data_IF_239851282482
#
_entry.id   IF_239851282482
#
_cell.length_a   1.000
_cell.length_b   1.000
_cell.length_c   1.000
_cell.angle_alpha   90.00
_cell.angle_beta   90.00
_cell.angle_gamma   90.00
#
_symmetry.space_group_name_H-M   'P 1'
#
loop_
_entity.id
_entity.type
_entity.pdbx_description
1 polymer ?
#
# COMPACT_ATOMS: atom_id res chain seq x y z
N UNK A 1 -12.06 -18.89 22.15
CA UNK A 1 -11.34 -19.79 21.50
C UNK A 1 -11.36 -18.87 19.91
N UNK A 2 -12.41 -18.10 19.82
CA UNK A 2 -12.19 -17.38 18.33
C UNK A 2 -11.26 -16.16 18.66
N UNK A 3 -11.17 -15.39 19.84
CA UNK A 3 -9.85 -14.42 19.98
C UNK A 3 -8.67 -14.96 20.18
N UNK A 4 -8.22 -16.10 20.44
CA UNK A 4 -7.23 -16.89 20.36
C UNK A 4 -6.97 -17.35 18.82
N UNK A 5 -7.84 -17.34 17.96
CA UNK A 5 -7.69 -17.74 16.99
C UNK A 5 -6.77 -17.18 16.14
N UNK A 6 -8.39 -15.56 16.22
CA UNK A 6 -7.36 -14.60 15.34
C UNK A 6 -6.03 -13.89 16.02
N UNK A 7 -5.73 -14.03 17.18
CA UNK A 7 -4.49 -13.35 17.95
C UNK A 7 -3.32 -14.55 17.31
N UNK A 8 -3.85 -16.02 17.41
CA UNK A 8 -2.81 -17.01 16.61
C UNK A 8 -2.20 -16.68 14.99
N UNK A 9 -3.60 -16.75 14.37
CA UNK A 9 -3.48 -16.16 13.03
C UNK A 9 -2.70 -14.85 12.85
N UNK A 10 -3.13 -13.77 13.40
CA UNK A 10 -2.62 -12.44 13.53
C UNK A 10 -0.96 -12.73 13.88
N UNK A 11 -0.65 -13.37 14.98
CA UNK A 11 1.01 -13.93 15.07
C UNK A 11 1.50 -14.39 13.86
N UNK A 12 1.01 -15.82 13.10
CA UNK A 12 1.58 -16.60 12.31
C UNK A 12 1.59 -15.46 10.92
N UNK A 13 0.51 -14.53 10.51
CA UNK A 13 1.04 -14.36 9.22
C UNK A 13 2.07 -13.07 9.54
N UNK A 14 2.14 -12.18 10.66
CA UNK A 14 3.38 -11.26 10.93
C UNK A 14 4.84 -11.97 11.36
N UNK A 15 4.98 -12.93 12.15
CA UNK A 15 5.97 -13.43 12.93
C UNK A 15 6.48 -14.37 11.59
N UNK A 16 5.80 -14.85 10.92
CA UNK A 16 6.60 -15.99 9.97
C UNK A 16 7.42 -15.27 9.29
N UNK A 17 6.73 -14.24 8.39
CA UNK A 17 7.47 -14.07 7.16
C UNK A 17 9.38 -13.20 7.76
N UNK A 18 9.19 -12.89 9.28
CA UNK A 18 9.90 -12.79 10.06
C UNK A 18 11.01 -13.39 10.00
N UNK A 19 10.65 -14.83 11.09
CA UNK A 19 11.53 -15.71 10.92
C UNK A 19 11.57 -16.20 9.84
N UNK A 20 11.58 -16.07 8.60
CA UNK A 20 11.75 -16.94 7.17
C UNK A 20 13.06 -16.14 6.53
N UNK A 21 12.80 -14.20 6.93
CA UNK A 21 14.12 -13.53 6.72
C UNK A 21 15.09 -13.53 7.55
N UNK A 22 15.11 -13.52 8.71
CA UNK A 22 16.49 -14.74 9.57
C UNK A 22 17.11 -15.94 9.45
N UNK A 23 16.20 -16.81 8.78
CA UNK A 23 16.47 -18.41 8.22
C UNK A 23 17.05 -18.19 6.93
N UNK A 24 16.73 -17.32 5.89
CA UNK A 24 17.61 -16.82 4.57
C UNK A 24 18.69 -16.34 4.83
N UNK A 25 18.69 -14.99 5.80
CA UNK A 25 19.60 -14.74 6.16
C UNK A 25 21.10 -15.74 6.61
N UNK A 26 20.58 -16.35 7.85
CA UNK A 26 21.37 -17.65 8.27
C UNK A 26 22.05 -18.63 7.36
N UNK A 27 20.85 -18.91 6.32
CA UNK A 27 21.22 -19.87 5.10
C UNK A 27 22.32 -19.16 4.19
N UNK A 28 22.11 -18.17 3.86
CA UNK A 28 23.17 -17.12 3.34
C UNK A 28 24.81 -17.51 3.38
N UNK A 29 25.28 -17.59 4.84
CA UNK A 29 26.34 -17.34 5.78
C UNK A 29 26.43 -18.91 6.06
N UNK A 30 25.69 -19.95 6.40
CA UNK A 30 26.23 -20.82 6.77
C UNK A 30 26.64 -21.96 5.56
N UNK A 31 27.46 -22.82 5.90
CA UNK A 31 27.95 -24.01 5.12
C UNK A 31 27.26 -25.07 4.79
N UNK A 32 26.54 -25.55 6.33
CA UNK A 32 25.58 -26.26 5.04
C UNK A 32 24.10 -25.83 5.66
N UNK A 33 23.47 -25.71 4.58
CA UNK A 33 22.08 -25.23 4.71
C UNK A 33 21.05 -25.80 5.34
N UNK A 34 20.11 -25.43 6.40
CA UNK A 34 19.30 -25.31 6.78
C UNK A 34 17.49 -25.83 6.04
N UNK A 35 17.12 -26.60 5.99
CA UNK A 35 16.21 -27.50 4.89
C UNK A 35 15.86 -26.07 4.10
N UNK A 36 17.27 -25.47 3.01
CA UNK A 36 17.18 -24.73 2.02
C UNK A 36 16.25 -24.34 1.32
N UNK A 37 15.56 -26.36 0.53
CA UNK A 37 14.69 -25.55 -0.83
C UNK A 37 12.87 -25.75 -0.37
N UNK A 38 12.61 -25.89 1.06
CA UNK A 38 11.57 -25.24 1.88
C UNK A 38 11.71 -24.30 2.24
N UNK A 39 12.66 -23.83 2.99
CA UNK A 39 12.53 -22.49 3.34
C UNK A 39 12.10 -21.63 1.92
N UNK A 40 12.69 -21.53 1.02
CA UNK A 40 12.92 -20.91 -0.54
C UNK A 40 11.78 -21.20 -1.11
N UNK A 41 10.82 -22.53 -1.29
CA UNK A 41 9.38 -22.38 -1.42
C UNK A 41 8.12 -21.20 -0.21
N UNK A 42 8.90 -21.63 0.91
CA UNK A 42 7.80 -20.74 1.67
C UNK A 42 7.92 -19.79 1.98
N UNK A 43 9.43 -19.02 2.22
CA UNK A 43 9.60 -17.25 1.14
C UNK A 43 8.62 -17.15 0.22
N UNK A 44 8.46 -17.84 -1.01
CA UNK A 44 8.19 -17.45 -2.08
C UNK A 44 6.48 -17.14 -1.88
N UNK A 45 6.06 -18.42 -1.28
CA UNK A 45 4.52 -18.58 -1.49
C UNK A 45 4.05 -17.81 -0.31
N UNK A 46 4.40 -17.67 0.86
CA UNK A 46 4.08 -16.26 1.99
C UNK A 46 4.62 -15.38 1.69
N UNK A 47 5.63 -14.78 1.46
CA UNK A 47 6.16 -13.42 1.20
C UNK A 47 5.29 -13.17 -0.26
N UNK A 48 4.82 -14.02 -1.58
CA UNK A 48 3.90 -13.07 -2.45
C UNK A 48 2.77 -13.43 -1.64
N UNK A 49 2.11 -14.51 -0.87
CA UNK A 49 0.86 -14.19 -0.36
C UNK A 49 0.88 -12.78 0.31
N UNK A 50 1.53 -12.49 1.30
CA UNK A 50 1.42 -11.82 2.60
C UNK A 50 1.49 -10.09 1.83
N UNK A 51 2.34 -10.09 0.58
CA UNK A 51 2.36 -8.55 -0.08
C UNK A 51 1.13 -8.75 -0.78
N UNK A 52 0.05 -9.63 -1.25
CA UNK A 52 -0.89 -9.36 -2.05
C UNK A 52 -1.85 -9.67 -0.98
N UNK A 53 -1.68 -9.96 0.16
CA UNK A 53 -2.67 -9.74 1.11
C UNK A 53 -2.64 -8.51 2.05
N UNK A 54 -1.27 -7.51 2.05
CA UNK A 54 -0.85 -6.37 2.42
C UNK A 54 -1.82 -5.40 1.12
N UNK A 55 -1.52 -5.36 0.32
CA UNK A 55 -2.52 -4.52 -1.04
C UNK A 55 -3.60 -4.65 -1.10
N UNK A 56 -4.26 -5.59 -0.82
CA UNK A 56 -5.54 -6.26 -0.65
C UNK A 56 -6.30 -5.18 0.16
N UNK A 57 -5.60 -5.45 1.52
CA UNK A 57 -6.70 -5.39 2.82
C UNK A 57 -5.89 -3.13 3.17
N UNK A 58 -4.84 -3.06 2.42
CA UNK A 58 -4.55 -1.25 2.51
C UNK A 58 -5.39 -0.88 1.51
N UNK A 59 -5.96 -1.21 0.42
CA UNK A 59 -6.89 -0.85 -0.71
C UNK A 59 -6.89 0.59 -1.05
N UNK A 60 -4.83 0.49 -1.47
CA UNK A 60 -4.64 1.32 -2.17
C UNK A 60 -5.45 1.69 -3.01
N UNK A 61 -5.66 3.76 -3.23
CA UNK A 61 -5.58 4.33 -4.49
C UNK A 61 -4.28 4.79 -5.13
N UNK A 62 -4.60 5.15 -6.15
CA UNK A 62 -3.86 6.13 -7.16
C UNK A 62 -3.71 7.47 -6.68
N UNK A 63 -2.90 8.05 -7.07
CA UNK A 63 -2.38 9.60 -6.60
C UNK A 63 -3.74 10.38 -7.07
N UNK A 64 -4.31 10.18 -8.25
CA UNK A 64 -5.50 11.01 -8.72
C UNK A 64 -6.76 11.24 -8.14
N UNK A 65 -6.65 10.10 -7.13
CA UNK A 65 -8.15 10.25 -6.54
C UNK A 65 -7.66 11.02 -4.40
N UNK A 66 -8.88 11.44 -4.09
CA UNK A 66 -8.53 11.97 -2.94
C UNK A 66 -8.81 10.89 -1.57
N UNK A 67 -7.57 10.93 -0.79
CA UNK A 67 -7.84 9.66 0.15
C UNK A 67 -8.96 10.39 1.11
N UNK A 68 -9.79 9.43 1.84
CA UNK A 68 -10.94 9.53 2.85
C UNK A 68 -9.80 8.89 4.19
N UNK A 69 -9.75 10.02 5.16
CA UNK A 69 -9.07 9.68 6.18
C UNK A 69 -10.29 9.89 7.16
N UNK A 70 -9.89 9.00 8.68
CA UNK A 70 -11.32 9.42 9.66
C UNK A 70 -11.20 7.56 10.57
N UNK A 71 -10.17 6.63 10.03
CA UNK A 71 -10.75 5.22 10.04
C UNK A 71 -9.70 4.39 10.63
N UNK A 72 -9.40 3.04 10.27
CA UNK A 72 -8.30 1.88 9.76
C UNK A 72 -7.70 2.31 8.36
N UNK A 73 -8.23 3.43 7.52
CA UNK A 73 -8.00 3.81 6.24
C UNK A 73 -6.69 3.72 6.04
N UNK A 74 -5.80 3.88 4.78
CA UNK A 74 -4.63 4.05 5.04
C UNK A 74 -4.63 5.56 4.15
N UNK A 75 -3.35 5.95 5.18
CA UNK A 75 -3.41 7.75 4.36
C UNK A 75 -2.15 7.66 3.96
N UNK A 76 -2.01 6.83 2.79
CA UNK A 76 -0.74 6.82 1.74
C UNK A 76 -2.11 6.25 0.25
N UNK A 77 -0.79 6.79 -0.64
CA UNK A 77 -1.98 6.29 -2.26
C UNK A 77 -1.09 5.25 -1.74
N UNK A 78 -1.02 4.37 -3.57
CA UNK A 78 -0.66 3.24 -3.62
C UNK A 78 1.13 3.45 -4.16
N UNK A 79 2.42 2.38 -3.67
CA UNK A 79 3.67 2.76 -3.94
C UNK A 79 3.74 2.62 -5.04
N UNK A 80 3.03 1.87 -5.88
CA UNK A 80 3.00 1.85 -7.50
C UNK A 80 1.61 2.02 -8.21
N UNK A 81 2.05 2.84 -9.30
CA UNK A 81 0.56 3.14 -9.99
C UNK A 81 0.23 2.11 -10.69
N UNK A 82 -1.02 2.24 -10.56
CA UNK A 82 -1.96 0.79 -11.10
C UNK A 82 -1.72 0.28 -12.40
N UNK A 83 -1.71 1.53 -13.27
CA UNK A 83 -1.33 1.41 -14.91
C UNK A 83 -0.16 0.93 -15.64
N UNK A 84 0.84 1.25 -14.66
CA UNK A 84 2.00 0.73 -14.96
C UNK A 84 2.27 -0.90 -14.16
N UNK A 85 1.15 -1.84 -13.72
CA UNK A 85 1.16 -3.08 -12.85
C UNK A 85 1.77 -4.20 -13.85
N UNK A 86 1.19 -4.19 -15.18
CA UNK A 86 1.72 -4.60 -15.52
C UNK A 86 3.04 -4.72 -16.28
N UNK A 87 3.82 -3.96 -16.35
CA UNK A 87 5.55 -3.74 -16.21
C UNK A 87 6.01 -4.66 -15.40
N UNK A 88 5.43 -3.98 -14.37
CA UNK A 88 5.61 -4.58 -12.92
C UNK A 88 5.86 -5.88 -12.61
N UNK A 89 4.46 -6.75 -12.92
CA UNK A 89 4.14 -7.85 -13.26
C UNK A 89 5.59 -8.90 -13.89
N UNK A 90 5.39 -8.67 -15.24
CA UNK A 90 6.35 -8.73 -16.24
C UNK A 90 7.84 -8.85 -15.67
N UNK A 91 8.11 -8.14 -14.86
CA UNK A 91 9.40 -7.74 -14.35
C UNK A 91 9.67 -8.90 -13.60
N UNK A 92 8.68 -9.01 -12.60
CA UNK A 92 8.62 -10.04 -11.19
C UNK A 92 8.60 -11.37 -12.00
N UNK A 93 7.79 -11.47 -13.11
CA UNK A 93 7.73 -12.84 -13.40
C UNK A 93 8.86 -13.56 -13.91
N UNK A 94 9.56 -12.56 -15.20
CA UNK A 94 10.93 -12.69 -15.41
C UNK A 94 12.29 -13.09 -14.79
N UNK A 95 11.91 -12.47 -13.83
CA UNK A 95 13.26 -12.28 -12.53
C UNK A 95 12.73 -14.29 -11.83
N UNK A 96 11.83 -14.05 -11.54
CA UNK A 96 11.02 -15.53 -10.73
C UNK A 96 11.39 -16.81 -11.70
N UNK A 97 11.29 -16.73 -13.11
CA UNK A 97 11.57 -17.68 -13.89
C UNK A 97 13.25 -17.81 -14.01
N UNK A 98 13.55 -17.29 -13.84
CA UNK A 98 15.21 -16.94 -13.79
C UNK A 98 15.52 -17.56 -12.53
N UNK A 99 15.15 -17.43 -11.53
CA UNK A 99 15.42 -17.74 -10.01
C UNK A 99 15.08 -19.26 -10.23
N UNK A 100 14.22 -19.24 -10.57
CA UNK A 100 13.48 -21.11 -10.75
C UNK A 100 14.49 -21.92 -11.51
N UNK A 101 14.73 -21.39 -12.59
CA UNK A 101 15.58 -21.76 -13.42
C UNK A 101 16.78 -22.16 -13.08
N UNK A 102 17.29 -21.57 -12.54
CA UNK A 102 19.03 -21.40 -11.72
C UNK A 102 18.98 -22.80 -10.89
N UNK A 103 17.59 -22.80 -10.02
CA UNK A 103 17.24 -23.51 -8.65
C UNK A 103 17.00 -24.91 -8.51
N UNK A 104 16.01 -25.18 -9.83
CA UNK A 104 15.65 -26.35 -10.57
C UNK A 104 16.44 -27.40 -11.44
N UNK A 105 16.89 -26.95 -12.06
CA UNK A 105 17.75 -27.28 -13.12
C UNK A 105 19.35 -27.13 -13.22
N UNK A 106 19.47 -26.23 -12.19
CA UNK A 106 21.43 -26.64 -12.06
C UNK A 106 22.25 -26.85 -13.15
N UNK A 107 22.62 -27.87 -13.17
CA UNK A 107 23.75 -28.40 -13.79
C UNK A 107 23.09 -28.81 -15.43
N UNK A 108 21.95 -28.87 -15.09
CA UNK A 108 20.94 -29.49 -16.28
C UNK A 108 20.49 -27.94 -17.91
N UNK A 109 21.41 -27.06 -17.53
CA UNK A 109 21.75 -25.82 -17.90
C UNK A 109 22.59 -25.53 -18.94
N UNK A 110 22.69 -25.09 -20.64
CA UNK A 110 23.41 -24.55 -20.65
C UNK A 110 24.01 -23.26 -19.92
N UNK A 111 25.46 -23.17 -20.23
CA UNK A 111 26.34 -22.08 -19.58
C UNK A 111 25.69 -20.43 -19.49
N UNK A 112 25.40 -20.62 -20.89
CA UNK A 112 24.86 -19.31 -21.59
C UNK A 112 23.10 -18.89 -20.78
N UNK A 113 22.26 -20.22 -21.05
CA UNK A 113 21.03 -19.74 -19.70
C UNK A 113 21.19 -19.55 -18.52
N UNK A 114 22.19 -19.83 -17.81
CA UNK A 114 22.69 -19.34 -16.84
C UNK A 114 22.77 -18.20 -16.38
N UNK A 115 23.77 -17.78 -17.49
CA UNK A 115 24.40 -16.56 -17.42
C UNK A 115 22.96 -15.37 -17.46
N UNK A 116 22.14 -15.82 -18.87
CA UNK A 116 20.80 -15.20 -18.87
C UNK A 116 20.07 -15.09 -17.78
N UNK A 117 19.66 -16.24 -16.57
CA UNK A 117 18.96 -16.30 -15.79
C UNK A 117 19.80 -15.56 -14.74
N UNK A 118 20.99 -15.10 -14.59
CA UNK A 118 21.75 -14.27 -13.32
C UNK A 118 21.12 -12.91 -13.82
N UNK A 119 21.37 -12.79 -15.15
CA UNK A 119 21.06 -11.55 -15.43
C UNK A 119 19.54 -10.67 -15.47
N UNK A 120 18.46 -11.96 -15.15
CA UNK A 120 17.45 -11.55 -15.14
C UNK A 120 16.60 -11.63 -13.84
N UNK A 121 17.61 -12.22 -12.76
CA UNK A 121 17.80 -11.85 -11.47
C UNK A 121 17.84 -11.11 -10.73
N UNK A 122 19.01 -10.75 -11.45
CA UNK A 122 19.70 -8.80 -11.32
C UNK A 122 18.87 -7.84 -11.60
N UNK A 123 18.15 -8.28 -12.70
CA UNK A 123 17.42 -6.77 -13.83
C UNK A 123 15.93 -7.03 -12.03
N UNK A 124 15.42 -7.90 -11.67
CA UNK A 124 14.77 -7.88 -10.93
C UNK A 124 14.76 -7.55 -9.60
N UNK A 125 15.97 -7.87 -8.85
CA UNK A 125 16.90 -7.61 -7.67
C UNK A 125 17.26 -5.72 -7.45
N UNK A 126 17.25 -4.97 -8.73
CA UNK A 126 16.97 -3.63 -8.75
C UNK A 126 15.81 -3.49 -8.60
N UNK A 127 15.05 -3.75 -9.32
CA UNK A 127 13.75 -3.46 -9.47
C UNK A 127 12.87 -3.48 -7.97
N UNK A 128 13.57 -4.52 -7.29
CA UNK A 128 12.81 -4.87 -5.86
C UNK A 128 13.62 -4.24 -4.89
N UNK A 129 15.08 -3.70 -4.85
CA UNK A 129 15.65 -2.75 -4.17
C UNK A 129 14.81 -0.92 -4.23
N UNK A 130 14.80 -0.73 -6.18
CA UNK A 130 14.00 0.61 -6.09
C UNK A 130 13.32 0.29 -5.33
N UNK A 131 11.89 -0.63 -5.40
CA UNK A 131 10.82 -0.69 -4.37
C UNK A 131 10.62 -0.66 -3.00
N UNK A 132 12.20 -1.03 -2.62
CA UNK A 132 12.38 -0.91 -0.90
C UNK A 132 12.58 0.25 -0.73
N UNK A 133 13.54 1.24 -1.08
CA UNK A 133 13.65 2.70 -1.41
C UNK A 133 12.22 3.69 -1.80
N UNK A 134 11.59 3.21 -2.94
CA UNK A 134 9.89 3.78 -2.50
C UNK A 134 9.65 4.41 -1.51
N UNK A 135 9.00 2.56 -0.68
CA UNK A 135 8.27 2.26 0.97
C UNK A 135 8.67 2.97 1.76
N UNK A 136 10.77 3.21 1.61
CA UNK A 136 11.19 3.69 2.92
C UNK A 136 11.73 5.14 2.98
N UNK A 137 9.96 6.01 3.64
CA UNK A 137 10.02 7.10 3.47
C UNK A 137 10.42 7.05 5.36
N UNK A 138 11.28 8.14 5.54
CA UNK A 138 12.21 7.88 7.27
C UNK A 138 11.37 8.99 8.14
N UNK A 139 9.97 9.58 8.20
CA UNK A 139 9.22 10.22 8.56
C UNK A 139 8.09 9.01 9.24
N UNK A 140 8.31 7.66 8.46
CA UNK A 140 6.56 7.20 8.73
C UNK A 140 6.77 5.92 9.41
N UNK A 141 8.66 5.22 9.54
CA UNK A 141 8.82 4.03 10.13
C UNK A 141 8.09 3.45 11.46
N UNK A 142 7.95 4.70 12.56
CA UNK A 142 7.51 4.19 14.00
C UNK A 142 5.73 4.34 13.61
N UNK A 143 5.43 5.26 12.64
CA UNK A 143 3.75 5.60 12.39
C UNK A 143 3.04 4.25 12.26
N UNK A 144 3.39 3.80 10.63
CA UNK A 144 2.89 2.55 10.29
C UNK A 144 3.30 0.72 10.21
N UNK A 145 3.85 1.14 11.13
CA UNK A 145 4.83 -0.16 11.56
C UNK A 145 3.05 -1.34 12.27
N UNK A 146 2.02 -1.26 12.57
CA UNK A 146 0.53 -1.64 12.80
C UNK A 146 0.22 -1.57 11.61
N UNK A 147 0.53 -1.04 10.49
CA UNK A 147 -0.23 -0.77 8.99
C UNK A 147 0.33 -2.11 7.97
N UNK A 148 1.30 -2.46 8.46
CA UNK A 148 2.25 -3.56 7.78
C UNK A 148 2.91 -2.96 6.70
N UNK A 149 2.86 -1.78 6.50
CA UNK A 149 4.05 -1.35 5.35
C UNK A 149 4.97 -1.65 5.53
N UNK A 150 6.05 -1.84 6.44
CA UNK A 150 7.40 -2.02 6.03
C UNK A 150 7.37 -3.71 5.88
N UNK A 151 6.17 -4.38 6.29
CA UNK A 151 6.38 -6.05 6.15
C UNK A 151 6.09 -6.35 4.22
N UNK A 152 5.91 -4.80 3.39
CA UNK A 152 5.89 -5.24 1.84
C UNK A 152 7.16 -5.02 1.65
N UNK A 153 8.59 -4.78 2.42
CA UNK A 153 9.70 -4.74 2.26
C UNK A 153 10.67 -6.32 2.18
N UNK A 154 9.93 -7.14 3.04
CA UNK A 154 10.37 -8.30 3.90
C UNK A 154 10.70 -9.66 2.28
N UNK A 155 9.33 -9.73 1.38
CA UNK A 155 9.65 -10.19 0.72
C UNK A 155 11.01 -9.66 -0.39
N UNK A 156 10.59 -8.56 -1.07
CA UNK A 156 11.59 -8.38 -1.75
C UNK A 156 12.99 -8.49 -1.39
N UNK A 157 13.27 -8.13 0.08
CA UNK A 157 14.98 -8.45 0.82
C UNK A 157 15.19 -10.25 0.85
N UNK A 158 13.65 -11.25 0.86
CA UNK A 158 13.86 -12.07 1.02
C UNK A 158 14.17 -12.67 -0.72
N UNK A 159 13.56 -12.57 -1.34
CA UNK A 159 13.57 -12.86 -3.00
C UNK A 159 15.38 -12.12 -3.39
N UNK A 160 16.06 -10.86 -2.21
CA UNK A 160 17.89 -10.19 -3.19
C UNK A 160 18.58 -11.56 -2.25
N UNK A 161 18.17 -12.11 -0.87
CA UNK A 161 18.77 -12.92 -0.13
C UNK A 161 18.87 -14.38 -0.89
N UNK A 162 17.53 -14.80 -1.26
CA UNK A 162 17.97 -16.19 -1.71
C UNK A 162 18.35 -16.50 -3.00
N UNK A 163 18.02 -15.20 -3.89
CA UNK A 163 18.86 -14.75 -5.44
C UNK A 163 20.38 -14.81 -5.49
N UNK A 164 20.91 -13.97 -4.30
CA UNK A 164 22.59 -14.36 -4.02
C UNK A 164 23.36 -15.70 -3.88
N UNK A 165 21.80 -16.03 -3.04
CA UNK A 165 22.35 -17.60 -2.60
C UNK A 165 22.66 -18.61 -3.83
N UNK A 166 21.60 -18.47 -4.23
CA UNK A 166 21.12 -19.02 -5.49
C UNK A 166 22.85 -19.23 -6.90
N UNK A 167 23.19 -17.93 -7.23
CA UNK A 167 24.12 -17.65 -7.78
C UNK A 167 25.06 -17.98 -7.05
N UNK A 168 26.10 -17.50 -5.93
CA UNK A 168 26.63 -17.99 -5.64
C UNK A 168 26.80 -20.00 -5.58
N UNK A 169 25.86 -20.58 -5.35
CA UNK A 169 25.82 -22.06 -5.48
C UNK A 169 25.93 -22.63 -6.84
N UNK A 170 25.33 -21.63 -8.17
CA UNK A 170 25.53 -22.14 -9.26
C UNK A 170 27.03 -22.12 -9.97
N UNK A 171 27.41 -21.17 -9.77
CA UNK A 171 28.74 -20.59 -10.04
C UNK A 171 29.63 -21.69 -9.09
N UNK A 172 29.45 -21.86 -8.06
CA UNK A 172 30.18 -23.16 -7.51
C UNK A 172 30.03 -24.40 -8.00
N UNK A 173 29.69 -24.57 -8.50
CA UNK A 173 28.81 -25.86 -8.71
C UNK A 173 29.52 -26.30 -9.92
N UNK A 174 29.51 -24.83 -10.94
CA UNK A 174 29.84 -25.14 -12.27
C UNK A 174 31.84 -24.85 -12.31
N UNK A 175 31.50 -24.13 -11.36
CA UNK A 175 33.66 -24.19 -11.52
C UNK A 175 33.78 -25.57 -10.46
N UNK A 176 33.42 -26.65 -9.83
CA UNK A 176 33.77 -27.58 -9.56
C UNK A 176 33.70 -28.46 -10.83
N UNK A 177 32.87 -28.16 -11.51
CA UNK A 177 32.37 -29.57 -12.64
C UNK A 177 33.35 -29.24 -13.53
N UNK A 178 34.31 -28.07 -13.73
CA UNK A 178 35.35 -27.90 -14.79
C UNK A 178 34.72 -28.39 -16.28
N UNK A 179 33.68 -28.24 -16.92
CA UNK A 179 33.10 -28.31 -18.03
C UNK A 179 33.80 -27.53 -18.81
N UNK A 180 34.84 -28.37 -20.00
CA UNK A 180 34.89 -27.85 -21.24
C UNK A 180 34.17 -27.07 -22.27
N UNK A 181 34.90 -26.12 -22.52
CA UNK A 181 34.11 -25.48 -23.79
C UNK A 181 33.61 -26.29 -24.65
N UNK A 182 32.79 -25.75 -25.70
CA UNK A 182 32.42 -26.63 -27.07
C UNK A 182 32.84 -26.28 -27.98
N UNK A 183 33.37 -26.60 -28.87
CA UNK A 183 34.25 -26.28 -29.99
C UNK A 183 33.08 -26.09 -31.12
N UNK A 184 33.79 -25.23 -32.06
CA UNK A 184 32.96 -24.93 -33.07
C UNK A 184 33.72 -23.97 -34.28
N UNK A 185 33.21 -24.23 -35.51
CA UNK A 185 34.28 -24.42 -36.45
C UNK A 185 34.51 -22.84 -37.05
N UNK A 186 33.57 -22.08 -36.39
CA UNK A 186 34.15 -20.67 -36.43
C UNK A 186 34.49 -19.99 -35.23
N UNK A 187 35.24 -19.57 -35.95
CA UNK A 187 36.84 -18.47 -34.76
C UNK A 187 35.97 -17.64 -33.75
N UNK A 188 34.75 -16.91 -34.02
CA UNK A 188 34.23 -16.14 -32.99
C UNK A 188 33.08 -17.24 -32.26
N UNK A 189 32.48 -18.08 -32.58
CA UNK A 189 31.21 -18.65 -32.06
C UNK A 189 32.42 -19.42 -31.23
N UNK A 190 33.95 -19.95 -31.27
CA UNK A 190 34.93 -20.78 -30.75
C UNK A 190 35.40 -19.63 -29.27
N UNK A 191 35.10 -18.35 -29.46
CA UNK A 191 35.57 -17.00 -28.49
C UNK A 191 34.48 -16.82 -26.97
N UNK A 192 33.40 -16.81 -27.78
CA UNK A 192 32.30 -16.90 -27.53
C UNK A 192 32.17 -17.93 -25.86
N UNK A 193 32.36 -19.24 -27.01
CA UNK A 193 32.45 -20.43 -26.42
C UNK A 193 33.67 -20.75 -24.82
N UNK A 194 34.54 -20.05 -25.45
CA UNK A 194 35.36 -19.92 -24.11
C UNK A 194 35.41 -18.84 -23.18
N UNK A 195 34.52 -17.60 -23.63
CA UNK A 195 34.33 -16.72 -22.63
C UNK A 195 33.49 -17.46 -22.04
N UNK A 196 32.20 -18.05 -22.39
CA UNK A 196 30.36 -17.98 -21.32
C UNK A 196 31.12 -19.49 -20.30
N UNK A 197 31.97 -20.14 -21.03
CA UNK A 197 32.33 -21.39 -20.51
C UNK A 197 33.12 -20.94 -19.01
N UNK A 198 34.47 -20.17 -19.20
CA UNK A 198 34.75 -19.26 -17.84
C UNK A 198 33.76 -18.82 -16.77
N UNK A 199 33.85 -19.82 -15.96
CA UNK A 199 32.78 -19.10 -14.80
C UNK A 199 33.15 -17.84 -14.18
N UNK A 200 34.40 -17.41 -14.16
CA UNK A 200 35.10 -16.33 -13.73
C UNK A 200 34.39 -15.16 -14.31
N UNK A 201 34.11 -15.03 -15.79
CA UNK A 201 33.51 -13.88 -16.09
C UNK A 201 31.99 -14.07 -15.99
N UNK A 202 31.27 -14.86 -15.63
CA UNK A 202 29.47 -15.33 -15.81
C UNK A 202 29.12 -13.73 -14.64
N UNK A 203 29.83 -13.22 -13.73
CA UNK A 203 29.17 -11.65 -13.13
C UNK A 203 29.07 -10.91 -14.42
N UNK A 204 30.18 -10.29 -14.84
CA UNK A 204 30.45 -9.69 -15.41
C UNK A 204 29.68 -9.51 -16.73
N UNK A 205 29.42 -11.07 -17.38
CA UNK A 205 28.36 -11.18 -18.49
C UNK A 205 27.29 -10.94 -18.18
N UNK A 206 26.84 -11.63 -16.89
CA UNK A 206 25.21 -11.05 -16.59
C UNK A 206 25.14 -9.79 -16.72
N UNK A 207 25.89 -8.73 -16.06
CA UNK A 207 25.23 -7.65 -16.25
C UNK A 207 25.30 -7.13 -17.46
N UNK A 208 26.23 -7.37 -18.16
CA UNK A 208 26.42 -6.79 -19.74
C UNK A 208 24.97 -7.23 -20.28
N UNK A 209 24.67 -9.05 -19.87
CA UNK A 209 23.29 -9.21 -21.11
C UNK A 209 22.21 -8.60 -20.14
N UNK A 210 22.15 -7.40 -19.03
CA UNK A 210 21.17 -6.94 -18.17
C UNK A 210 20.16 -6.47 -19.51
N UNK A 211 20.98 -5.26 -20.18
CA UNK A 211 20.80 -4.46 -21.08
C UNK A 211 20.19 -4.87 -22.41
N UNK A 212 20.45 -6.04 -23.20
CA UNK A 212 19.66 -6.50 -24.43
C UNK A 212 18.20 -7.48 -23.91
N UNK A 213 18.49 -7.71 -22.58
CA UNK A 213 17.38 -8.29 -22.65
C UNK A 213 16.04 -7.58 -21.97
N UNK A 214 16.65 -6.55 -20.98
CA UNK A 214 15.54 -5.97 -20.63
C UNK A 214 14.97 -4.85 -21.66
N UNK A 215 16.04 -4.41 -22.52
CA UNK A 215 15.53 -4.16 -24.01
C UNK A 215 14.37 -4.96 -24.66
N UNK A 216 14.68 -6.56 -24.95
CA UNK A 216 13.98 -7.42 -25.17
C UNK A 216 12.29 -7.04 -24.51
N UNK A 217 12.53 -7.55 -23.24
CA UNK A 217 11.42 -7.72 -22.51
C UNK A 217 10.72 -6.31 -22.49
N UNK A 218 10.70 -4.86 -23.09
CA UNK A 218 10.40 -3.78 -23.06
C UNK A 218 9.64 -3.60 -24.63
N UNK A 219 10.29 -4.10 -25.35
CA UNK A 219 9.65 -4.35 -26.98
C UNK A 219 8.76 -5.53 -26.77
N UNK A 220 8.72 -6.11 -25.70
CA UNK A 220 7.55 -7.29 -26.08
C UNK A 220 6.37 -6.52 -24.87
N UNK A 221 6.26 -5.96 -24.30
CA UNK A 221 5.72 -4.96 -23.35
C UNK A 221 4.87 -3.49 -24.14
N UNK A 222 5.34 -3.50 -25.05
CA UNK A 222 5.78 -2.00 -25.97
C UNK A 222 4.40 -2.87 -26.85
N UNK A 223 4.62 -4.44 -27.16
CA UNK A 223 3.68 -5.04 -28.72
C UNK A 223 2.29 -5.33 -27.64
N UNK A 224 2.17 -5.24 -25.92
CA UNK A 224 1.00 -5.13 -25.37
C UNK A 224 0.97 -3.84 -24.87
N UNK A 225 0.90 -2.88 -25.53
CA UNK A 225 0.57 -1.25 -25.72
C UNK A 225 1.20 -1.01 -24.01
N UNK A 226 2.51 -1.21 -23.89
CA UNK A 226 3.06 -0.69 -22.21
C UNK A 226 3.95 0.83 -23.20
N UNK A 227 4.28 1.40 -22.69
CA UNK A 227 5.04 2.69 -22.64
C UNK A 227 6.77 1.99 -22.68
N UNK A 228 7.49 2.63 -23.27
CA UNK A 228 9.34 2.12 -22.94
C UNK A 228 9.11 2.45 -21.51
N UNK A 229 9.24 3.51 -21.11
CA UNK A 229 9.52 4.44 -19.67
C UNK A 229 8.81 3.45 -18.51
N UNK A 230 7.62 2.80 -18.61
CA UNK A 230 6.73 2.65 -17.61
C UNK A 230 7.02 1.50 -16.80
N UNK A 231 8.28 1.04 -16.65
CA UNK A 231 9.41 0.49 -15.10
C UNK A 231 9.67 1.40 -14.26
N UNK A 232 9.73 3.13 -15.07
CA UNK A 232 9.82 4.22 -14.21
C UNK A 232 8.70 5.36 -13.44
N UNK A 233 8.09 5.09 -14.85
CA UNK A 233 6.91 5.40 -14.53
C UNK A 233 5.71 5.00 -13.32
N UNK A 234 5.91 3.54 -13.10
CA UNK A 234 5.18 2.40 -11.35
C UNK A 234 5.77 3.79 -10.57
N UNK A 235 6.83 4.52 -10.03
CA UNK A 235 6.92 4.88 -9.19
C UNK A 235 6.92 6.26 -8.85
N UNK A 236 7.33 7.09 -10.11
CA UNK A 236 7.34 8.42 -10.65
C UNK A 236 5.95 9.22 -10.55
N UNK A 237 4.81 8.40 -10.91
CA UNK A 237 3.72 8.54 -10.98
C UNK A 237 2.67 8.19 -10.01
N UNK A 238 3.18 8.43 -8.53
CA UNK A 238 2.79 8.33 -7.14
C UNK A 238 2.75 9.45 -6.66
N UNK A 239 1.91 9.58 -5.06
CA UNK A 239 2.27 10.49 -4.45
C UNK A 239 3.03 9.86 -3.37
N UNK A 240 3.28 10.75 -1.78
CA UNK A 240 3.69 10.33 -0.62
C UNK A 240 4.43 9.60 -0.38
N UNK A 241 5.46 8.87 -1.30
CA UNK A 241 6.64 8.21 -1.47
C UNK A 241 7.88 8.21 -1.60
N UNK A 242 8.85 7.94 -1.33
CA UNK A 242 10.39 8.50 -1.51
C UNK A 242 10.86 9.14 -2.93
N UNK A 243 9.98 8.14 -4.13
CA UNK A 243 10.23 8.57 -5.59
C UNK A 243 9.12 9.08 -6.02
N UNK A 244 8.45 9.71 -5.37
CA UNK A 244 7.15 10.43 -6.06
C UNK A 244 6.90 11.65 -6.92
N UNK A 245 6.41 11.92 -7.83
CA UNK A 245 6.78 13.14 -8.51
C UNK A 245 5.25 14.12 -8.22
N UNK A 246 4.36 13.20 -8.34
CA UNK A 246 2.95 13.90 -8.25
C UNK A 246 2.45 14.46 -7.19
N UNK A 247 1.89 15.42 -6.93
CA UNK A 247 0.51 16.11 -5.94
C UNK A 247 -0.70 15.36 -6.11
N UNK A 248 -0.95 14.49 -4.86
CA UNK A 248 -2.53 14.04 -4.95
C UNK A 248 -3.57 15.22 -4.70
N UNK A 249 -4.88 15.23 -4.76
CA UNK A 249 -5.65 16.25 -4.41
C UNK A 249 -5.45 15.58 -2.66
N UNK A 250 -6.17 16.67 -2.04
CA UNK A 250 -6.18 16.96 -0.60
C UNK A 250 -7.37 15.93 -0.18
N UNK A 251 -6.01 15.05 1.35
CA UNK A 251 -6.94 14.29 1.93
C UNK A 251 -8.37 14.58 2.22
N UNK A 252 -10.06 14.23 2.18
CA UNK A 252 -10.98 14.84 3.19
C UNK A 252 -10.85 14.02 4.36
N UNK A 253 -10.32 14.78 5.72
CA UNK A 253 -11.06 14.27 6.99
C UNK A 253 -12.50 14.50 7.23
N UNK A 254 -12.95 13.18 7.28
CA UNK A 254 -13.99 12.64 8.52
C UNK A 254 -13.97 12.87 9.96
N UNK A 255 -14.07 13.97 9.84
CA UNK A 255 -14.25 14.40 11.58
C UNK A 255 -15.19 13.69 11.77
N UNK A 256 -15.00 13.34 13.11
CA UNK A 256 -15.96 12.40 14.50
C UNK A 256 -17.31 12.48 14.56
N UNK A 257 -18.29 13.97 13.83
CA UNK A 257 -19.09 13.90 14.15
C UNK A 257 -19.93 13.10 12.54
N UNK A 258 -20.92 12.00 13.45
CA UNK A 258 -21.75 11.26 12.17
C UNK A 258 -22.58 11.91 11.41
N UNK A 259 -23.24 12.91 11.79
CA UNK A 259 -24.07 13.98 10.81
C UNK A 259 -22.81 14.48 9.87
N UNK A 260 -21.88 15.10 10.21
CA UNK A 260 -20.31 15.22 9.01
C UNK A 260 -20.13 14.20 7.96
N UNK A 261 -20.25 13.09 8.61
CA UNK A 261 -20.06 11.47 7.69
C UNK A 261 -21.34 11.42 7.01
N UNK A 262 -22.03 11.60 8.05
CA UNK A 262 -23.94 11.24 6.76
C UNK A 262 -24.15 12.50 5.58
N UNK A 263 -23.61 13.82 5.92
CA UNK A 263 -23.56 15.02 4.70
C UNK A 263 -22.75 14.75 4.06
N UNK A 264 -21.64 13.99 3.95
CA UNK A 264 -20.48 14.12 3.03
C UNK A 264 -20.80 12.39 2.24
N UNK A 265 -21.36 11.11 2.89
CA UNK A 265 -21.34 10.06 2.15
C UNK A 265 -22.47 9.97 1.27
N UNK A 266 -23.43 10.15 2.09
CA UNK A 266 -25.29 10.07 1.82
C UNK A 266 -25.47 9.87 0.19
N UNK A 267 -26.44 9.83 -0.17
CA UNK A 267 -27.11 10.22 -2.12
C UNK A 267 -27.62 11.69 -1.67
N UNK A 268 -26.96 12.18 -2.72
CA UNK A 268 -27.13 13.79 -2.29
C UNK A 268 -28.93 14.32 -2.68
N UNK A 269 -29.77 13.40 -3.69
CA UNK A 269 -31.34 13.47 -3.13
C UNK A 269 -31.58 13.60 -1.62
N UNK A 270 -31.07 12.40 -1.19
CA UNK A 270 -31.35 12.18 0.28
C UNK A 270 -30.96 13.26 1.28
N UNK A 271 -29.60 13.13 1.36
CA UNK A 271 -29.19 13.82 2.24
C UNK A 271 -28.62 15.25 2.17
N UNK A 272 -29.06 16.00 0.80
CA UNK A 272 -29.32 17.16 1.05
C UNK A 272 -28.06 18.16 1.25
N UNK A 273 -26.67 18.02 1.02
CA UNK A 273 -25.76 18.72 1.41
C UNK A 273 -26.33 20.43 0.83
N UNK A 274 -25.76 21.65 1.50
CA UNK A 274 -26.39 22.86 1.62
C UNK A 274 -24.90 23.71 1.27
N UNK A 275 -23.76 23.39 2.44
CA UNK A 275 -22.82 24.31 2.00
C UNK A 275 -21.36 23.68 2.37
N UNK A 276 -20.63 24.54 2.11
CA UNK A 276 -18.76 23.79 2.77
C UNK A 276 -19.34 25.16 3.90
N UNK A 277 -18.94 24.45 5.02
CA UNK A 277 -18.79 25.02 6.50
C UNK A 277 -17.36 24.96 7.15
N UNK A 278 -16.90 25.59 8.14
CA UNK A 278 -15.67 25.75 8.55
C UNK A 278 -15.81 25.38 10.41
N UNK A 279 -15.16 23.70 10.88
CA UNK A 279 -14.96 23.51 12.04
C UNK A 279 -13.76 22.56 11.98
N UNK A 280 -13.24 23.41 13.66
CA UNK A 280 -11.70 23.51 13.75
C UNK A 280 -10.41 23.89 13.07
N UNK A 281 -10.86 24.93 12.01
CA UNK A 281 -10.29 25.17 10.65
C UNK A 281 -10.08 24.64 9.79
N UNK A 282 -10.75 23.41 9.68
CA UNK A 282 -11.15 22.68 8.82
C UNK A 282 -11.99 22.72 7.71
N UNK A 283 -12.53 22.15 6.43
CA UNK A 283 -13.50 22.53 5.68
C UNK A 283 -14.47 21.05 5.50
N UNK A 284 -15.93 21.12 5.81
CA UNK A 284 -16.55 20.28 5.89
C UNK A 284 -18.04 20.60 5.27
N UNK A 285 -18.33 19.77 4.62
CA UNK A 285 -19.56 19.77 4.04
C UNK A 285 -20.58 19.82 5.07
N UNK A 286 -21.70 20.66 4.77
CA UNK A 286 -22.90 20.65 5.92
C UNK A 286 -24.25 20.44 4.93
N UNK A 287 -25.20 19.96 5.78
CA UNK A 287 -26.78 19.89 5.47
C UNK A 287 -27.43 20.65 6.73
N UNK A 288 -28.42 20.68 6.83
CA UNK A 288 -29.72 21.00 7.27
C UNK A 288 -29.64 20.58 8.62
N UNK A 289 -29.73 18.90 8.98
CA UNK A 289 -30.03 18.23 9.79
C UNK A 289 -28.49 18.54 10.71
N UNK A 290 -27.37 18.41 10.25
CA UNK A 290 -25.80 18.79 11.25
C UNK A 290 -26.01 20.11 11.45
N UNK A 291 -26.86 21.51 11.15
CA UNK A 291 -26.38 22.74 11.46
C UNK A 291 -27.52 22.17 12.87
N UNK A 292 -28.81 22.14 12.50
CA UNK A 292 -30.02 21.88 13.66
C UNK A 292 -29.38 20.97 15.01
N UNK A 293 -28.68 20.50 14.76
CA UNK A 293 -28.47 19.26 15.73
C UNK A 293 -26.95 20.26 16.60
N UNK A 294 -26.24 20.81 16.15
CA UNK A 294 -25.27 21.77 16.32
C UNK A 294 -26.13 22.82 16.96
N UNK A 295 -27.10 23.44 16.34
CA UNK A 295 -28.01 24.52 17.11
C UNK A 295 -28.75 23.54 18.33
N UNK A 296 -28.84 22.98 18.19
CA UNK A 296 -29.20 22.56 19.01
C UNK A 296 -28.47 22.22 20.71
N UNK A 297 -27.19 21.76 20.10
CA UNK A 297 -26.27 21.40 21.32
C UNK A 297 -25.94 23.02 22.07
N UNK A 298 -25.67 23.90 21.03
CA UNK A 298 -24.88 25.37 21.38
C UNK A 298 -26.44 25.67 22.32
N UNK A 299 -27.42 25.61 22.16
CA UNK A 299 -28.62 26.33 22.93
C UNK A 299 -28.83 25.48 24.21
N UNK A 300 -28.34 24.18 24.84
CA UNK A 300 -28.99 23.59 25.42
C UNK A 300 -26.81 23.48 26.04
N UNK A 301 -26.27 24.09 25.92
CA UNK A 301 -24.80 24.31 26.54
C UNK A 301 -25.17 26.07 26.95
N UNK A 302 -25.53 26.65 26.30
CA UNK A 302 -26.32 28.43 27.27
C UNK A 302 -26.98 27.87 28.48
N UNK A 303 -28.25 27.59 28.02
CA UNK A 303 -29.26 27.37 29.25
C UNK A 303 -29.19 26.62 30.02
N UNK A 304 -28.95 25.17 29.72
CA UNK A 304 -28.93 24.06 30.51
C UNK A 304 -27.46 23.38 30.78
N UNK A 305 -26.15 23.26 31.19
CA UNK A 305 -24.85 22.99 30.99
C UNK A 305 -25.03 21.33 31.56
N UNK A 306 -25.73 21.23 32.83
CA UNK A 306 -25.71 20.33 33.22
C UNK A 306 -26.06 18.97 32.37
N UNK A 307 -27.35 19.45 31.23
CA UNK A 307 -28.14 18.68 30.28
C UNK A 307 -27.19 18.55 29.13
N UNK A 308 -26.06 19.48 28.88
CA UNK A 308 -25.49 19.33 27.57
C UNK A 308 -24.32 18.51 27.71
N UNK A 309 -23.72 18.29 29.24
CA UNK A 309 -22.74 17.09 29.44
C UNK A 309 -22.83 15.99 29.42
N UNK A 310 -24.56 16.08 29.71
CA UNK A 310 -25.49 14.36 29.72
C UNK A 310 -25.48 14.18 28.11
N UNK A 311 -25.91 14.71 27.88
CA UNK A 311 -26.33 14.73 26.16
C UNK A 311 -24.90 14.74 24.98
N UNK A 312 -23.87 15.19 25.71
CA UNK A 312 -22.13 15.12 25.09
C UNK A 312 -21.77 13.80 25.53
N UNK A 313 -22.20 13.34 26.56
CA UNK A 313 -21.31 11.94 27.42
C UNK A 313 -22.43 10.73 26.44
N UNK A 314 -23.53 10.63 26.57
CA UNK A 314 -23.99 9.82 25.26
C UNK A 314 -23.73 9.60 24.08
N UNK A 315 -23.82 10.78 23.40
CA UNK A 315 -23.03 11.09 22.12
C UNK A 315 -21.64 10.71 21.84
N UNK A 316 -20.63 11.15 23.35
CA UNK A 316 -19.24 10.48 22.90
C UNK A 316 -19.04 9.17 23.00
N UNK A 317 -20.21 8.36 24.08
CA UNK A 317 -20.47 6.67 24.08
C UNK A 317 -20.98 6.09 22.84
N UNK A 318 -21.84 7.04 22.56
CA UNK A 318 -22.91 5.77 21.52
C UNK A 318 -22.50 6.62 19.76
N UNK A 319 -22.79 7.98 19.97
CA UNK A 319 -22.65 8.75 18.68
C UNK A 319 -21.32 8.05 17.51
N UNK A 320 -20.67 8.34 18.71
CA UNK A 320 -19.08 8.22 18.03
C UNK A 320 -18.26 7.05 17.39
N UNK A 321 -19.02 5.66 17.70
CA UNK A 321 -19.05 4.47 17.57
C UNK A 321 -19.90 4.73 16.46
N UNK A 322 -21.03 4.84 16.42
CA UNK A 322 -21.83 5.16 15.29
C UNK A 322 -21.27 5.50 13.81
N UNK A 323 -20.69 6.27 14.18
CA UNK A 323 -19.76 7.53 13.20
C UNK A 323 -18.89 6.27 12.43
N UNK A 324 -18.36 5.88 12.98
CA UNK A 324 -17.35 4.58 12.43
C UNK A 324 -17.93 3.66 11.86
N UNK A 325 -18.85 3.47 11.94
CA UNK A 325 -19.91 1.92 10.94
C UNK A 325 -20.86 2.49 10.04
N UNK A 326 -20.61 3.52 9.66
CA UNK A 326 -20.89 3.91 8.13
C UNK A 326 -19.91 4.40 7.47
N UNK A 327 -19.94 3.73 6.18
CA UNK A 327 -18.72 3.44 5.34
C UNK A 327 -19.47 3.41 3.88
N UNK A 328 -20.79 3.21 3.54
CA UNK A 328 -21.47 3.38 2.38
C UNK A 328 -22.00 4.06 2.35
N UNK A 329 -22.73 4.82 1.40
CA UNK A 329 -23.48 5.87 0.90
C UNK A 329 -24.67 5.22 1.55
N UNK A 330 -25.32 4.06 0.99
CA UNK A 330 -26.58 3.40 2.04
C UNK A 330 -26.89 3.44 3.22
N UNK A 331 -25.44 3.35 4.21
CA UNK A 331 -25.22 3.28 6.06
C UNK A 331 -26.12 4.80 6.12
N UNK A 332 -25.01 5.96 5.16
CA UNK A 332 -24.94 7.14 5.71
C UNK A 332 -27.17 7.44 5.18
N UNK A 333 -27.72 7.22 4.24
CA UNK A 333 -28.76 7.59 4.11
C UNK A 333 -30.10 6.91 5.12
N UNK A 334 -29.60 5.59 5.42
CA UNK A 334 -30.33 5.26 6.19
C UNK A 334 -30.12 5.50 7.67
N UNK A 335 -28.88 5.91 8.29
CA UNK A 335 -29.10 6.88 9.20
C UNK A 335 -29.37 8.26 9.30
N UNK A 336 -29.09 8.86 8.13
CA UNK A 336 -29.78 10.24 7.64
C UNK A 336 -31.96 9.95 8.40
N UNK A 337 -32.50 9.47 7.52
CA UNK A 337 -33.49 9.03 7.54
C UNK A 337 -33.90 8.38 9.25
N UNK A 338 -33.27 7.51 9.89
CA UNK A 338 -33.27 7.30 10.93
C UNK A 338 -33.21 8.64 12.19
N UNK A 339 -32.37 9.56 12.10
CA UNK A 339 -32.10 10.81 12.24
C UNK A 339 -33.03 11.67 12.50
N UNK A 340 -33.89 11.55 11.12
CA UNK A 340 -35.27 12.53 11.67
C UNK A 340 -36.08 13.53 12.41
N UNK A 341 -36.77 11.49 13.22
CA UNK A 341 -37.06 11.94 14.23
C UNK A 341 -36.99 12.92 15.81
N UNK A 342 -35.44 12.78 15.79
CA UNK A 342 -34.62 13.32 16.84
C UNK A 342 -34.29 14.98 15.98
N UNK A 343 -34.12 15.20 14.74
CA UNK A 343 -34.03 16.65 13.91
C UNK A 343 -35.46 17.04 14.19
N UNK A 344 -36.56 16.54 14.66
CA UNK A 344 -37.85 17.16 14.86
C UNK A 344 -37.88 17.75 16.19
N UNK A 345 -37.33 16.81 17.03
CA UNK A 345 -37.62 17.40 18.60
C UNK A 345 -36.26 18.18 18.44
N UNK A 346 -35.36 18.51 18.39
CA UNK A 346 -34.16 19.80 18.42
C UNK A 346 -34.86 20.78 17.66
N UNK A 347 -35.90 20.78 16.48
CA UNK A 347 -36.42 21.85 16.07
C UNK A 347 -37.55 22.42 17.09
N UNK A 348 -38.15 21.51 17.88
CA UNK A 348 -39.18 21.47 18.97
C UNK A 348 -38.81 22.60 20.09
N UNK A 349 -37.58 21.84 20.08
CA UNK A 349 -36.72 22.89 21.49
C UNK A 349 -36.61 24.60 21.00
N UNK A 350 -35.61 24.38 19.79
CA UNK A 350 -35.06 25.66 19.32
C UNK A 350 -36.12 26.72 18.88
N UNK A 351 -37.38 26.62 18.30
CA UNK A 351 -38.65 26.86 18.41
C UNK A 351 -39.08 27.45 19.49
N UNK A 352 -39.14 26.59 20.22
CA UNK A 352 -39.85 26.99 21.60
C UNK A 352 -38.49 27.85 22.73
N UNK A 353 -37.27 27.56 22.71
CA UNK A 353 -36.74 28.04 23.79
C UNK A 353 -35.68 29.42 22.75
N UNK A 354 -35.42 29.29 21.69
CA UNK A 354 -34.78 30.37 21.16
C UNK A 354 -35.28 31.94 20.67
N UNK A 355 -34.93 32.99 20.33
CA UNK A 355 -36.02 33.83 19.74
C UNK A 355 -35.32 34.05 18.38
N UNK A 356 -34.32 33.40 17.86
CA UNK A 356 -34.24 33.95 16.69
C UNK A 356 -33.28 32.23 16.05
N UNK A 357 -34.52 31.17 16.08
CA UNK A 357 -33.85 29.76 15.96
C UNK A 357 -33.50 29.55 14.64
N UNK A 358 -34.29 30.08 13.17
CA UNK A 358 -33.06 30.00 12.10
C UNK A 358 -32.14 30.76 11.94
N UNK A 359 -31.91 31.90 12.74
CA UNK A 359 -30.71 32.65 12.22
C UNK A 359 -29.72 31.73 13.27
N UNK A 360 -29.70 31.22 14.12
CA UNK A 360 -28.26 30.13 15.19
C UNK A 360 -28.33 29.02 14.26
N UNK A 361 -29.67 28.08 13.53
CA UNK A 361 -29.40 27.04 12.37
C UNK A 361 -28.52 27.62 11.49
N UNK A 362 -28.91 28.70 10.84
CA UNK A 362 -28.29 29.29 9.37
C UNK A 362 -26.70 29.46 9.77
N UNK A 363 -25.95 30.22 10.63
CA UNK A 363 -25.01 30.83 11.30
C UNK A 363 -24.29 29.47 11.33
N UNK A 364 -24.44 28.22 12.21
CA UNK A 364 -23.83 27.34 12.38
C UNK A 364 -22.79 27.01 11.23
N UNK A 365 -21.38 26.68 11.65
CA UNK A 365 -19.86 26.58 10.79
C UNK A 365 -20.09 27.83 9.61
N UNK A 366 -20.53 28.89 9.83
CA UNK A 366 -20.06 29.88 9.08
C UNK A 366 -18.69 30.52 9.92
N UNK A 367 -17.54 30.61 8.95
CA UNK A 367 -16.01 30.72 9.91
C UNK A 367 -16.24 31.99 10.50
N UNK A 368 -15.81 32.48 11.69
CA UNK A 368 -15.72 33.18 12.20
C UNK A 368 -14.48 33.64 11.31
N UNK A 369 -14.46 35.40 10.66
CA UNK A 369 -13.02 36.11 10.42
C UNK A 369 -12.17 35.61 11.48
N UNK A 370 -10.92 35.12 11.64
CA UNK A 370 -9.87 35.60 12.76
C UNK A 370 -9.88 36.86 13.08
N UNK A 371 -10.52 37.17 14.35
CA UNK A 371 -9.77 38.43 15.21
C UNK A 371 -8.43 38.62 15.08
N UNK A 372 -7.68 39.18 14.33
CA UNK A 372 -6.22 39.29 15.09
C UNK A 372 -6.42 40.23 15.96
N UNK A 373 -6.05 38.85 17.45
CA UNK A 373 -5.72 40.14 18.84
C UNK A 373 -4.29 40.61 18.28
N UNK A 374 -4.14 42.06 17.41
CA UNK A 374 -3.20 42.54 17.79
C UNK A 374 -2.52 43.37 18.72
#
# INVERSE_FOLDING_TARGET
>A
MINLLYIGIGLGVFVAPLVLTLANIINLFKKKKIKENMIDILTFVLGIGLSGLLYLVSDFKDYTEALRLGGFEVDKHAPIASWSMPTVIAIFIFGFVSYFLIRKRKLNLPPLIIVCSISGIIVCSIYMIIFIIQITNTELFPRYLFYGIPYLALFPINYILCSIRAIIEVIKRYKEKNLKAKEFDNKFLNKCSQIIYNTDNWPILAVVLTVPLTAILICILVLFGQRPDEAIRAFLETSDWNLSQKVSPPSVEYDAHYLCTVAVSGHKEIVKPTRVGIRRGQKIIVNRQLCVANAFEDLIQEKTPRFHHLVRYIYDKYGFPLAKCIKTAWEADITYILMKPLEWIFLIVLYSCDSNPENRISTQYIGKKIKYVV
#
